data_IF_582529130669
#
_entry.id   IF_582529130669
#
_cell.length_a   1.000
_cell.length_b   1.000
_cell.length_c   1.000
_cell.angle_alpha   90.00
_cell.angle_beta   90.00
_cell.angle_gamma   90.00
#
_symmetry.space_group_name_H-M   'P 1'
#
loop_
_entity.id
_entity.type
_entity.pdbx_description
1 polymer ?
#
# COMPACT_ATOMS: atom_id res chain seq x y z
N UNK A 1 -18.74 -19.80 2.72
CA UNK A 1 -17.51 -20.20 3.08
C UNK A 1 -16.87 -20.08 1.88
N UNK A 2 -16.83 -21.30 0.92
CA UNK A 2 -16.41 -21.02 -0.21
C UNK A 2 -16.81 -19.72 -1.16
N UNK A 3 -17.88 -19.11 -1.01
CA UNK A 3 -17.94 -17.55 -1.42
C UNK A 3 -17.38 -16.32 -0.55
N UNK A 4 -17.13 -16.73 0.93
CA UNK A 4 -16.20 -15.79 1.69
C UNK A 4 -14.63 -15.94 1.28
N UNK A 5 -13.99 -16.47 0.85
CA UNK A 5 -12.73 -16.96 0.13
C UNK A 5 -12.60 -16.88 -0.66
N UNK A 6 -13.58 -16.99 -1.89
CA UNK A 6 -13.17 -16.44 -3.37
C UNK A 6 -13.69 -14.50 -3.20
N UNK A 7 -14.58 -14.40 -2.45
CA UNK A 7 -14.75 -12.76 -2.40
C UNK A 7 -13.36 -12.37 -1.95
N UNK A 8 -12.42 -12.61 -0.92
CA UNK A 8 -11.45 -12.59 -0.25
C UNK A 8 -10.08 -12.14 -1.27
N UNK A 9 -10.54 -13.90 -1.61
CA UNK A 9 -9.15 -13.72 -3.19
C UNK A 9 -8.79 -12.83 -4.65
N UNK A 10 -10.83 -12.30 -4.29
CA UNK A 10 -10.81 -11.37 -5.43
C UNK A 10 -10.17 -10.21 -5.00
N UNK A 11 -10.43 -9.74 -4.15
CA UNK A 11 -10.69 -8.07 -3.40
C UNK A 11 -8.42 -8.07 -3.14
N UNK A 12 -8.22 -9.34 -2.96
CA UNK A 12 -6.65 -9.37 -2.98
C UNK A 12 -6.14 -9.08 -4.52
N UNK A 13 -6.70 -9.84 -4.96
CA UNK A 13 -6.10 -9.64 -6.32
C UNK A 13 -6.23 -7.90 -6.75
N UNK A 14 -7.38 -7.42 -6.44
CA UNK A 14 -7.47 -6.08 -6.92
C UNK A 14 -6.51 -5.10 -6.11
N UNK A 15 -6.25 -5.15 -4.63
CA UNK A 15 -5.84 -4.46 -4.08
C UNK A 15 -3.74 -5.09 -4.86
N UNK A 16 -3.36 -5.87 -5.05
CA UNK A 16 -2.10 -5.99 -5.73
C UNK A 16 -1.83 -5.44 -7.15
N UNK A 17 -3.05 -5.81 -8.01
CA UNK A 17 -3.72 -5.13 -9.20
C UNK A 17 -3.04 -3.63 -9.47
N UNK A 18 -4.09 -2.85 -8.21
CA UNK A 18 -3.71 -1.16 -7.10
C UNK A 18 -2.61 -0.99 -7.12
N UNK A 19 -1.88 -1.83 -6.29
CA UNK A 19 -0.36 -1.48 -5.65
C UNK A 19 0.22 -1.46 -6.78
N UNK A 20 0.12 -2.52 -8.29
CA UNK A 20 1.30 -2.37 -9.39
C UNK A 20 1.11 -1.43 -10.03
N UNK A 21 -0.92 -0.90 -10.16
CA UNK A 21 -0.57 0.40 -10.82
C UNK A 21 0.01 1.87 -10.28
N UNK A 22 0.24 1.60 -8.79
CA UNK A 22 0.25 3.04 -7.84
C UNK A 22 -1.00 3.96 -8.10
N UNK A 23 -2.42 3.60 -7.68
CA UNK A 23 -3.57 4.01 -7.92
C UNK A 23 -4.12 4.21 -6.48
N UNK A 24 -3.70 5.56 -5.70
CA UNK A 24 -3.77 5.34 -4.72
C UNK A 24 -5.64 5.42 -3.81
N UNK A 25 -6.33 5.70 -4.85
CA UNK A 25 -8.24 5.60 -4.62
C UNK A 25 -8.59 4.30 -4.74
N UNK A 26 -7.36 3.18 -5.74
CA UNK A 26 -7.43 2.01 -5.85
C UNK A 26 -7.78 1.06 -4.52
N UNK A 27 -5.85 1.82 -4.00
CA UNK A 27 -5.79 0.67 -3.31
C UNK A 27 -6.45 1.19 -1.68
N UNK A 28 -6.96 2.60 -1.71
CA UNK A 28 -7.83 2.60 -0.59
C UNK A 28 -9.34 1.82 -0.48
N UNK A 29 -9.62 1.39 -1.78
CA UNK A 29 -11.37 1.51 -2.00
C UNK A 29 -10.78 -0.22 -1.40
N UNK A 30 -10.07 -1.02 -2.42
CA UNK A 30 -10.01 -1.94 -1.85
C UNK A 30 -8.99 -2.94 -0.69
N UNK A 31 -8.60 -1.61 0.30
CA UNK A 31 -8.62 -2.22 1.59
C UNK A 31 -9.98 -1.63 2.46
N UNK A 32 -10.85 -0.91 1.93
CA UNK A 32 -12.04 -1.29 2.86
C UNK A 32 -12.71 -2.22 2.02
N UNK A 33 -12.47 -3.00 1.93
CA UNK A 33 -13.72 -4.19 1.05
C UNK A 33 -12.39 -5.20 1.92
N UNK A 34 -11.60 -4.99 2.06
CA UNK A 34 -10.64 -6.52 2.88
C UNK A 34 -10.76 -6.40 4.01
N UNK A 35 -10.95 -5.07 4.70
CA UNK A 35 -10.95 -4.71 6.35
C UNK A 35 -12.39 -6.41 7.20
N UNK A 36 -13.43 -5.68 6.40
CA UNK A 36 -14.91 -6.65 6.81
C UNK A 36 -14.55 -7.90 6.62
N UNK A 37 -14.10 -8.42 5.28
CA UNK A 37 -13.86 -9.73 5.12
C UNK A 37 -12.84 -10.76 6.23
N UNK A 38 -11.62 -9.85 6.41
CA UNK A 38 -10.60 -10.46 7.62
C UNK A 38 -11.68 -10.61 8.54
N UNK A 39 -12.32 -10.09 8.76
CA UNK A 39 -12.96 -9.53 10.16
C UNK A 39 -13.89 -11.32 10.37
N UNK A 40 -14.55 -11.33 9.25
CA UNK A 40 -15.57 -12.26 9.23
C UNK A 40 -14.46 -13.74 9.10
N UNK A 41 -13.89 -13.93 8.21
CA UNK A 41 -12.81 -14.95 8.22
C UNK A 41 -12.08 -15.38 9.72
N UNK A 42 -11.84 -14.29 10.57
CA UNK A 42 -11.29 -14.75 11.64
C UNK A 42 -12.24 -15.44 12.92
N UNK A 43 -13.80 -14.50 12.35
CA UNK A 43 -15.20 -15.11 13.62
C UNK A 43 -15.50 -16.40 13.13
N UNK A 44 -15.56 -16.99 11.79
CA UNK A 44 -15.97 -17.92 11.16
C UNK A 44 -15.02 -19.08 12.51
N UNK A 45 -15.31 -20.27 12.93
CA UNK A 45 -15.28 -20.97 13.78
C UNK A 45 -15.05 -22.91 13.00
N UNK A 46 -14.46 -22.58 11.39
CA UNK A 46 -14.57 -23.12 10.65
C UNK A 46 -12.89 -23.58 9.99
N UNK A 47 -12.12 -22.90 11.05
CA UNK A 47 -10.58 -23.10 10.24
C UNK A 47 -10.06 -24.48 11.07
N UNK A 48 -11.04 -25.69 11.11
CA UNK A 48 -10.78 -27.08 12.00
C UNK A 48 -11.17 -28.09 10.81
N UNK A 49 -11.43 -28.07 9.77
CA UNK A 49 -12.34 -29.61 9.37
C UNK A 49 -11.85 -29.63 8.00
N UNK A 50 -11.09 -28.73 7.05
CA UNK A 50 -11.02 -29.42 5.72
C UNK A 50 -8.95 -29.26 5.33
N UNK A 51 -8.70 -29.86 4.55
CA UNK A 51 -6.98 -29.72 4.45
C UNK A 51 -7.12 -28.80 3.41
N UNK A 52 -8.14 -28.74 2.65
CA UNK A 52 -8.30 -27.63 1.23
C UNK A 52 -8.12 -26.34 1.90
N UNK A 53 -8.99 -26.03 2.87
CA UNK A 53 -9.20 -24.78 3.17
C UNK A 53 -8.21 -24.09 4.17
N UNK A 54 -7.07 -25.47 4.78
CA UNK A 54 -5.78 -24.95 4.85
C UNK A 54 -5.01 -24.37 4.23
N UNK A 55 -4.52 -25.51 2.86
CA UNK A 55 -4.28 -24.52 1.76
C UNK A 55 -4.69 -23.21 1.05
N UNK A 56 -5.86 -22.94 0.76
CA UNK A 56 -6.34 -21.97 0.64
C UNK A 56 -5.91 -20.68 1.10
N UNK A 57 -5.57 -21.07 2.86
CA UNK A 57 -5.39 -20.01 3.98
C UNK A 57 -3.92 -19.72 3.51
N UNK A 58 -3.26 -20.48 3.72
CA UNK A 58 -1.81 -20.44 2.87
C UNK A 58 -1.51 -19.45 1.66
N UNK A 59 -2.22 -19.94 0.98
CA UNK A 59 -2.35 -19.12 -0.12
C UNK A 59 -2.75 -17.79 -0.19
N UNK A 60 -3.86 -17.62 0.60
CA UNK A 60 -4.10 -16.19 1.46
C UNK A 60 -3.10 -15.17 2.10
N UNK A 61 -2.30 -16.34 3.05
CA UNK A 61 -1.34 -15.30 3.73
C UNK A 61 0.18 -15.17 3.03
N UNK A 62 0.13 -15.80 1.46
CA UNK A 62 1.29 -15.39 0.77
C UNK A 62 0.90 -14.26 -0.07
N UNK A 63 -0.58 -14.07 -0.51
CA UNK A 63 -0.43 -13.03 -1.08
C UNK A 63 -0.87 -12.27 -0.32
N UNK A 64 -1.11 -11.97 0.87
CA UNK A 64 -1.14 -11.27 1.52
C UNK A 64 -0.14 -10.16 2.40
N UNK A 65 1.25 -11.13 2.92
CA UNK A 65 2.55 -10.85 2.54
C UNK A 65 2.98 -10.56 1.14
N UNK A 66 2.65 -10.68 0.17
CA UNK A 66 2.90 -10.55 -0.87
C UNK A 66 2.77 -8.56 -1.24
N UNK A 67 1.51 -8.34 -0.83
CA UNK A 67 0.64 -7.51 -0.82
C UNK A 67 1.36 -6.18 0.04
N UNK A 68 1.87 -6.70 1.55
CA UNK A 68 2.56 -6.10 2.20
C UNK A 68 4.19 -5.34 1.65
N UNK A 69 4.66 -6.44 1.10
CA UNK A 69 5.66 -5.92 0.83
C UNK A 69 5.75 -4.94 -0.33
N UNK A 70 5.10 -5.31 -1.15
CA UNK A 70 4.91 -4.01 -2.41
C UNK A 70 4.42 -2.80 -1.47
N UNK A 71 3.57 -2.75 -0.79
CA UNK A 71 2.87 -1.21 -0.11
C UNK A 71 4.15 -1.06 0.79
N UNK A 72 5.44 -2.13 1.01
CA UNK A 72 6.88 -1.10 2.07
C UNK A 72 7.27 -0.33 0.64
N UNK A 73 7.60 -1.06 -0.32
CA UNK A 73 8.67 -0.64 -1.62
C UNK A 73 7.57 0.41 -2.33
N UNK A 74 6.65 1.13 -2.06
CA UNK A 74 5.53 2.35 -2.43
C UNK A 74 6.02 3.20 -1.35
N UNK A 75 5.47 3.11 -0.08
CA UNK A 75 5.85 4.08 0.36
C UNK A 75 7.27 4.43 0.69
N UNK A 76 8.41 3.38 0.86
CA UNK A 76 9.67 4.05 0.52
C UNK A 76 10.14 4.60 -0.66
N UNK A 77 9.48 4.49 -2.03
CA UNK A 77 9.44 5.04 -3.05
C UNK A 77 8.94 6.99 -2.50
N UNK A 78 8.00 6.72 -2.46
CA UNK A 78 7.16 7.89 -2.45
C UNK A 78 7.95 9.02 -0.83
N UNK A 79 8.64 8.26 0.04
CA UNK A 79 9.27 8.93 0.71
C UNK A 79 10.45 9.27 0.59
N UNK A 80 11.19 8.61 -0.78
CA UNK A 80 12.79 9.20 -1.20
C UNK A 80 12.24 10.16 -2.04
N UNK A 81 11.18 10.35 -2.96
CA UNK A 81 10.19 11.35 -3.89
C UNK A 81 9.83 12.79 -2.96
N UNK A 82 9.78 12.28 -1.89
CA UNK A 82 9.59 14.03 -0.80
C UNK A 82 10.35 14.24 -0.23
N UNK A 83 11.43 13.15 -0.20
CA UNK A 83 12.60 13.68 0.46
C UNK A 83 13.71 14.87 -0.58
N UNK A 84 13.41 14.04 -1.83
CA UNK A 84 14.34 15.02 -3.22
C UNK A 84 13.46 16.39 -3.67
N UNK A 85 12.32 15.90 -3.63
CA UNK A 85 11.21 17.43 -3.76
C UNK A 85 11.30 18.18 -2.46
N UNK A 86 11.63 18.10 -1.30
CA UNK A 86 11.91 18.99 -0.14
C UNK A 86 13.82 19.47 -0.01
N UNK A 87 14.72 18.35 -0.62
CA UNK A 87 15.41 19.34 -1.08
C UNK A 87 16.23 19.91 -2.15
N UNK A 88 15.19 19.64 -3.03
CA UNK A 88 14.77 21.05 -4.53
C UNK A 88 14.36 21.78 -3.99
N UNK A 89 13.59 21.91 -3.45
CA UNK A 89 12.93 23.34 -2.63
C UNK A 89 13.84 24.46 -2.14
N UNK A 90 14.54 23.06 -1.35
CA UNK A 90 15.98 24.51 0.07
C UNK A 90 16.69 24.73 -0.59
N UNK A 91 16.89 24.02 -2.12
CA UNK A 91 18.32 24.81 -2.73
C UNK A 91 17.25 25.65 -3.57
N UNK A 92 16.29 25.63 -4.32
CA UNK A 92 15.77 26.45 -4.82
C UNK A 92 15.63 28.22 -4.16
N UNK A 93 15.55 28.01 -2.83
CA UNK A 93 15.28 28.90 -1.62
C UNK A 93 16.54 29.64 -1.56
N UNK A 94 17.60 28.47 -1.52
CA UNK A 94 18.56 29.00 -1.09
C UNK A 94 19.32 30.17 -2.03
N UNK A 95 18.81 29.60 -3.76
CA UNK A 95 19.87 30.40 -4.84
C UNK A 95 19.19 31.69 -5.10
N UNK A 96 17.81 31.34 -4.98
CA UNK A 96 16.97 32.78 -5.43
C UNK A 96 16.80 33.84 -4.21
N UNK A 97 17.34 33.77 -2.84
CA UNK A 97 17.29 34.04 -1.36
C UNK A 97 18.81 35.07 -1.13
N UNK A 98 19.57 34.24 -2.14
CA UNK A 98 21.23 34.88 -1.90
C UNK A 98 21.38 35.83 -2.74
N UNK A 99 21.03 36.15 -3.99
CA UNK A 99 21.51 37.69 -4.86
C UNK A 99 20.35 38.61 -4.38
N UNK A 100 19.51 38.70 -3.83
CA UNK A 100 18.94 40.06 -3.57
C UNK A 100 19.48 40.80 -1.71
N UNK A 101 19.78 40.13 -1.12
CA UNK A 101 21.04 40.30 -0.37
C UNK A 101 22.56 41.53 -0.53
N UNK A 102 22.97 40.62 -1.68
CA UNK A 102 24.08 41.43 -2.41
C UNK A 102 24.01 42.75 -2.90
N UNK A 103 22.67 42.71 -3.92
CA UNK A 103 22.21 44.46 -4.10
C UNK A 103 22.46 45.49 -3.74
N UNK A 104 22.05 45.10 -2.36
CA UNK A 104 21.46 46.30 -0.94
C UNK A 104 22.79 46.96 -0.59
N UNK A 105 24.12 46.31 -0.72
CA UNK A 105 24.99 47.05 -0.30
C UNK A 105 26.04 47.53 -1.34
N UNK A 106 25.85 47.47 -2.01
CA UNK A 106 26.86 48.17 -3.15
C UNK A 106 26.83 49.45 -3.27
#
# INVERSE_FOLDING_TARGET
MTNLIERFEAAQRELIAALDAQDAEAIEAASIVLGPLVEELQGGAALHANAEVKERFENLRNQADAAMFRLDLLQAHTKRRLEMLNDQQRHNAQTYTRPALRAVKA
#
